data_IF_411005886566
#
_entry.id   IF_411005886566
#
_cell.length_a   1.000
_cell.length_b   1.000
_cell.length_c   1.000
_cell.angle_alpha   90.00
_cell.angle_beta   90.00
_cell.angle_gamma   90.00
#
_symmetry.space_group_name_H-M   'P 1'
#
loop_
_entity.id
_entity.type
_entity.pdbx_description
1 polymer ?
#
# COMPACT_ATOMS: atom_id res chain seq x y z
N UNK A 1 -5.53 -10.83 -21.97
CA UNK A 1 -4.26 -11.23 -23.14
C UNK A 1 -4.13 -12.67 -23.58
N UNK A 2 -3.19 -13.21 -22.25
CA UNK A 2 -2.30 -14.56 -21.93
C UNK A 2 -3.87 -15.26 -22.86
N UNK A 3 -4.97 -15.67 -21.87
CA UNK A 3 -6.01 -16.48 -22.34
C UNK A 3 -6.12 -16.42 -23.21
N UNK A 4 -6.77 -14.57 -23.77
CA UNK A 4 -7.36 -14.52 -25.17
C UNK A 4 -6.39 -15.00 -26.47
N UNK A 5 -4.81 -14.82 -26.24
CA UNK A 5 -4.03 -15.67 -27.47
C UNK A 5 -4.19 -17.42 -27.28
N UNK A 6 -4.55 -18.12 -25.84
CA UNK A 6 -4.86 -19.22 -25.98
C UNK A 6 -6.14 -19.81 -26.73
N UNK A 7 -7.25 -19.01 -26.49
CA UNK A 7 -8.44 -19.28 -27.26
C UNK A 7 -8.03 -18.95 -28.54
N UNK A 8 -7.81 -17.74 -29.16
CA UNK A 8 -7.79 -17.95 -30.61
C UNK A 8 -6.80 -19.37 -30.95
N UNK A 9 -5.69 -19.75 -30.06
CA UNK A 9 -4.98 -21.04 -31.04
C UNK A 9 -5.82 -22.11 -30.79
N UNK A 10 -6.82 -22.08 -30.01
CA UNK A 10 -7.76 -23.33 -29.71
C UNK A 10 -8.60 -22.96 -30.81
N UNK A 11 -9.28 -22.02 -31.09
CA UNK A 11 -10.30 -21.53 -32.44
C UNK A 11 -9.75 -21.79 -33.90
N UNK A 12 -8.14 -22.58 -33.79
CA UNK A 12 -7.62 -23.05 -35.12
C UNK A 12 -6.76 -21.22 -35.56
N UNK A 13 -6.61 -20.12 -34.92
CA UNK A 13 -5.78 -19.56 -35.27
C UNK A 13 -4.25 -19.63 -35.32
N UNK A 14 -3.27 -19.44 -35.86
CA UNK A 14 -1.79 -19.81 -36.07
C UNK A 14 -0.92 -18.33 -35.54
N UNK A 15 -0.06 -18.69 -35.61
CA UNK A 15 0.99 -17.85 -34.87
C UNK A 15 1.07 -16.76 -36.08
N UNK A 16 0.89 -16.63 -36.83
CA UNK A 16 1.35 -15.59 -37.78
C UNK A 16 0.18 -15.19 -38.03
N UNK A 17 -1.00 -15.32 -37.40
CA UNK A 17 -2.62 -14.32 -37.64
C UNK A 17 -2.33 -13.36 -36.85
N UNK A 18 -2.68 -12.42 -37.66
CA UNK A 18 -2.78 -10.53 -37.41
C UNK A 18 -3.21 -10.41 -35.23
N UNK A 19 -4.42 -11.00 -35.09
CA UNK A 19 -4.80 -10.71 -34.04
C UNK A 19 -3.94 -11.93 -32.83
N UNK A 20 -3.26 -12.72 -33.30
CA UNK A 20 -2.23 -14.11 -32.32
C UNK A 20 -1.18 -12.78 -32.13
N UNK A 21 -0.20 -12.84 -33.30
CA UNK A 21 0.62 -11.91 -33.19
C UNK A 21 0.74 -10.21 -32.51
N UNK A 22 -0.82 -9.46 -32.55
CA UNK A 22 -0.76 -8.57 -31.80
C UNK A 22 -1.17 -8.90 -29.83
N UNK A 23 -1.46 -9.89 -29.99
CA UNK A 23 -1.93 -10.51 -28.57
C UNK A 23 -0.22 -10.85 -28.36
N UNK A 24 0.26 -11.52 -28.44
CA UNK A 24 2.25 -11.36 -28.55
C UNK A 24 2.27 -10.47 -27.94
N UNK A 25 2.69 -9.78 -29.06
CA UNK A 25 3.48 -8.56 -28.80
C UNK A 25 2.85 -7.52 -27.73
N UNK A 26 1.57 -7.79 -27.51
CA UNK A 26 1.37 -7.00 -26.26
C UNK A 26 1.69 -7.55 -24.62
N UNK A 27 1.86 -8.81 -24.86
CA UNK A 27 2.31 -9.67 -23.77
C UNK A 27 3.83 -9.72 -23.81
N UNK A 28 4.71 -9.11 -24.60
CA UNK A 28 6.21 -9.15 -24.59
C UNK A 28 6.45 -7.13 -24.07
N UNK A 29 5.37 -6.47 -24.32
CA UNK A 29 5.64 -5.26 -23.43
C UNK A 29 5.86 -5.39 -21.98
N UNK A 30 4.85 -6.17 -21.63
CA UNK A 30 4.59 -6.51 -20.14
C UNK A 30 6.20 -7.59 -19.61
N UNK A 31 6.98 -7.72 -20.49
CA UNK A 31 8.03 -8.45 -19.70
C UNK A 31 9.12 -7.78 -19.88
N UNK A 32 9.36 -8.12 -18.51
CA UNK A 32 11.09 -7.49 -18.20
C UNK A 32 11.99 -8.70 -18.14
N UNK A 33 13.24 -8.48 -18.94
CA UNK A 33 14.56 -9.42 -18.52
C UNK A 33 15.38 -8.47 -17.89
N UNK A 34 16.11 -9.47 -16.85
CA UNK A 34 16.99 -8.96 -16.05
C UNK A 34 18.44 -9.50 -16.41
N UNK A 35 19.61 -9.15 -16.78
CA UNK A 35 20.35 -9.90 -16.26
C UNK A 35 21.13 -10.82 -15.19
N UNK A 36 20.95 -12.28 -15.73
CA UNK A 36 21.01 -13.22 -14.60
C UNK A 36 19.89 -13.57 -13.78
N UNK A 37 18.64 -12.49 -13.79
CA UNK A 37 17.49 -13.35 -13.17
C UNK A 37 16.10 -13.99 -14.21
N UNK A 38 16.70 -13.93 -15.41
CA UNK A 38 15.91 -14.02 -16.50
C UNK A 38 14.78 -13.51 -16.91
N UNK A 39 13.48 -13.91 -17.76
CA UNK A 39 12.59 -13.64 -18.28
C UNK A 39 11.38 -13.48 -17.05
N UNK A 40 10.62 -12.28 -16.53
CA UNK A 40 9.46 -12.47 -16.32
C UNK A 40 8.65 -11.61 -16.78
N UNK A 41 7.41 -11.75 -16.47
CA UNK A 41 5.71 -11.52 -16.90
C UNK A 41 5.86 -10.20 -15.74
N UNK A 42 5.71 -8.73 -16.14
CA UNK A 42 4.42 -7.94 -14.87
C UNK A 42 3.12 -7.64 -15.56
N UNK A 43 2.33 -8.00 -14.78
CA UNK A 43 0.90 -8.12 -14.94
C UNK A 43 0.22 -6.56 -15.02
N UNK A 44 0.77 -5.81 -14.27
CA UNK A 44 0.66 -4.74 -14.56
C UNK A 44 0.97 -3.69 -14.44
N UNK A 45 0.97 -2.13 -14.49
CA UNK A 45 1.56 -1.20 -14.16
C UNK A 45 0.82 -0.27 -13.11
N UNK A 46 1.81 0.41 -12.20
CA UNK A 46 1.17 1.32 -11.12
C UNK A 46 1.73 2.79 -11.14
N UNK A 47 1.22 3.19 -11.90
CA UNK A 47 2.05 4.91 -12.41
C UNK A 47 1.26 5.68 -11.11
N UNK A 48 -0.04 5.44 -10.58
CA UNK A 48 -0.48 6.25 -9.52
C UNK A 48 -0.30 5.98 -8.34
N UNK A 49 -0.08 5.16 -8.02
CA UNK A 49 0.83 4.46 -6.80
C UNK A 49 1.99 4.74 -6.93
N UNK A 50 2.62 4.05 -7.36
CA UNK A 50 4.44 5.11 -7.54
C UNK A 50 4.48 6.26 -7.73
N UNK A 51 3.82 6.96 -8.47
CA UNK A 51 4.17 8.27 -8.07
C UNK A 51 3.27 8.79 -7.08
N UNK A 52 2.53 8.63 -6.09
CA UNK A 52 2.05 8.90 -4.81
C UNK A 52 3.42 8.51 -3.93
N UNK A 53 3.97 7.56 -3.98
CA UNK A 53 4.53 7.21 -2.78
C UNK A 53 6.73 7.81 -3.28
N UNK A 54 6.66 8.55 -4.82
CA UNK A 54 7.68 9.13 -4.82
C UNK A 54 7.36 10.01 -4.62
N UNK A 55 6.52 10.53 -5.01
CA UNK A 55 6.03 12.17 -3.93
C UNK A 55 6.45 12.50 -2.53
N UNK A 56 5.74 11.35 -1.35
CA UNK A 56 5.82 11.11 -0.26
C UNK A 56 7.32 10.87 0.35
N UNK A 57 8.31 10.24 -0.56
CA UNK A 57 9.43 9.67 -0.41
C UNK A 57 10.36 10.96 -0.49
N UNK A 58 10.05 11.80 -1.31
CA UNK A 58 10.79 12.78 -1.95
C UNK A 58 10.78 14.06 -0.77
N UNK A 59 9.50 14.11 -0.48
CA UNK A 59 9.25 15.14 0.82
C UNK A 59 9.61 14.79 2.07
N UNK A 60 9.91 13.37 2.15
CA UNK A 60 10.25 12.48 3.39
C UNK A 60 12.07 12.86 3.41
N UNK A 61 12.44 12.96 2.25
CA UNK A 61 13.87 12.87 1.86
C UNK A 61 14.38 14.73 2.34
N UNK A 62 12.94 15.45 2.64
CA UNK A 62 13.72 16.93 2.31
C UNK A 62 14.05 17.80 1.55
N UNK A 63 13.86 17.09 -0.12
CA UNK A 63 13.38 17.70 -1.21
C UNK A 63 12.37 19.02 -1.02
N UNK A 64 12.62 20.23 -1.58
CA UNK A 64 11.88 21.26 -1.25
C UNK A 64 10.09 20.78 -1.96
N UNK A 65 9.25 21.54 -1.11
CA UNK A 65 7.98 21.22 -1.68
C UNK A 65 7.48 21.42 -3.16
N UNK A 66 7.99 23.02 -3.41
CA UNK A 66 8.43 23.60 -4.55
C UNK A 66 8.96 23.13 -5.26
N UNK A 67 9.44 22.05 -4.86
CA UNK A 67 10.06 21.56 -6.58
C UNK A 67 9.37 21.67 -7.61
N UNK A 68 9.65 21.80 -9.15
CA UNK A 68 8.91 21.81 -10.02
C UNK A 68 8.68 20.37 -10.67
N UNK A 69 9.23 18.90 -10.49
CA UNK A 69 8.75 17.92 -10.77
C UNK A 69 7.88 17.48 -10.01
N UNK A 70 7.98 17.32 -8.46
CA UNK A 70 6.80 17.33 -7.77
C UNK A 70 5.97 18.05 -7.73
N UNK A 71 5.75 19.40 -8.45
CA UNK A 71 4.45 20.40 -8.33
C UNK A 71 3.68 19.41 -10.06
N UNK A 72 4.17 19.48 -10.90
CA UNK A 72 4.29 18.52 -12.18
C UNK A 72 3.71 17.08 -11.76
N UNK A 73 4.14 16.32 -10.36
CA UNK A 73 3.70 15.12 -10.23
C UNK A 73 2.87 14.93 -9.89
N UNK A 74 2.40 16.23 -8.63
CA UNK A 74 1.02 16.26 -7.82
C UNK A 74 -0.28 16.60 -8.89
N UNK A 75 0.49 17.74 -9.79
CA UNK A 75 -1.04 17.74 -10.63
C UNK A 75 -1.37 16.69 -12.03
N UNK A 76 0.07 15.73 -12.33
CA UNK A 76 -0.70 14.73 -12.64
C UNK A 76 -1.15 14.06 -11.91
N UNK A 77 -1.13 13.38 -10.94
CA UNK A 77 -2.03 12.85 -9.88
C UNK A 77 -3.47 12.95 -9.98
N UNK A 78 -3.40 14.57 -9.59
CA UNK A 78 -4.91 15.62 -9.73
C UNK A 78 -5.70 14.85 -11.13
N UNK A 79 -5.59 15.09 -12.16
CA UNK A 79 -5.78 15.04 -13.51
C UNK A 79 -6.30 13.35 -13.43
N UNK A 80 -6.07 12.22 -12.62
CA UNK A 80 -6.00 11.08 -12.78
C UNK A 80 -7.70 10.87 -11.92
N UNK A 81 -8.44 11.54 -11.26
CA UNK A 81 -9.37 11.62 -9.98
C UNK A 81 -10.37 10.98 -11.24
N UNK A 82 -11.71 10.40 -10.72
CA UNK A 82 -12.20 9.58 -11.33
C UNK A 82 -13.44 10.37 -11.24
N UNK A 83 -14.05 11.44 -11.98
CA UNK A 83 -14.89 12.28 -11.94
C UNK A 83 -16.09 12.10 -13.04
N UNK A 84 -16.32 11.16 -13.25
CA UNK A 84 -17.29 10.40 -14.28
C UNK A 84 -18.61 9.15 -13.78
N UNK A 85 -19.33 9.14 -14.19
CA UNK A 85 -20.74 8.38 -13.73
C UNK A 85 -20.19 6.84 -14.80
N UNK A 86 -18.90 7.07 -15.01
CA UNK A 86 -18.40 5.38 -15.97
C UNK A 86 -18.25 4.72 -15.01
N UNK A 87 -18.13 3.56 -15.61
CA UNK A 87 -17.63 2.11 -15.10
C UNK A 87 -18.71 1.49 -14.15
N UNK A 88 -18.64 -0.16 -14.09
CA UNK A 88 -19.63 -1.20 -13.45
C UNK A 88 -19.85 -0.87 -11.68
N UNK A 89 -18.80 -1.01 -10.76
CA UNK A 89 -18.71 -0.72 -9.63
C UNK A 89 -19.59 0.61 -9.09
N UNK A 90 -19.99 1.50 -10.12
CA UNK A 90 -21.15 2.48 -9.19
C UNK A 90 -22.49 2.03 -9.77
N UNK A 91 -22.99 0.57 -10.67
CA UNK A 91 -24.40 0.08 -10.80
C UNK A 91 -24.43 -0.89 -9.39
N UNK A 92 -23.28 -1.87 -8.94
CA UNK A 92 -22.93 -2.20 -8.08
C UNK A 92 -22.81 -1.77 -6.30
N UNK A 93 -22.36 -0.82 -6.39
CA UNK A 93 -21.04 -0.39 -4.94
C UNK A 93 -21.72 0.45 -4.45
N UNK A 94 -22.89 1.02 -4.53
CA UNK A 94 -23.93 2.13 -3.50
C UNK A 94 -24.51 3.53 -4.42
N UNK A 95 -25.32 3.76 -5.22
CA UNK A 95 -26.47 4.24 -6.50
C UNK A 95 -26.35 5.76 -5.78
N UNK A 96 -25.52 6.40 -4.99
CA UNK A 96 -25.61 7.59 -4.32
C UNK A 96 -24.10 8.34 -4.51
N UNK A 97 -22.89 7.46 -4.40
CA UNK A 97 -21.94 7.93 -4.16
C UNK A 97 -21.24 8.13 -5.54
N UNK A 98 -20.75 8.85 -5.51
CA UNK A 98 -19.63 9.59 -6.94
C UNK A 98 -18.74 8.83 -6.79
N UNK A 99 -18.23 8.88 -8.19
CA UNK A 99 -16.49 8.11 -8.39
C UNK A 99 -15.96 9.10 -8.31
N UNK A 100 -15.06 9.52 -7.19
CA UNK A 100 -14.00 10.52 -7.11
C UNK A 100 -12.65 9.91 -5.90
N UNK A 101 -12.63 8.63 -6.55
CA UNK A 101 -11.16 8.00 -5.91
C UNK A 101 -10.54 8.23 -7.10
N UNK A 102 -8.95 7.43 -6.78
CA UNK A 102 -7.43 7.21 -7.86
C UNK A 102 -8.14 5.25 -8.23
N UNK A 103 -7.53 5.13 -9.46
CA UNK A 103 -7.15 4.18 -9.68
C UNK A 103 -6.11 3.71 -9.35
N UNK A 104 -5.33 2.53 -9.62
CA UNK A 104 -4.20 2.38 -9.85
C UNK A 104 -3.52 2.11 -10.84
N UNK A 105 -3.92 1.83 -12.54
CA UNK A 105 -3.32 2.25 -13.98
C UNK A 105 -3.67 3.42 -14.71
N UNK A 106 -2.87 3.58 -15.50
CA UNK A 106 -3.48 4.49 -16.59
C UNK A 106 -4.35 5.10 -16.92
N UNK A 107 -4.97 3.52 -17.20
CA UNK A 107 -6.44 3.79 -18.05
C UNK A 107 -7.37 2.94 -17.57
N UNK A 108 -7.20 2.53 -15.83
CA UNK A 108 -8.42 2.05 -15.48
C UNK A 108 -9.51 2.87 -14.79
N UNK A 109 -9.70 4.26 -15.29
CA UNK A 109 -10.73 4.76 -14.31
C UNK A 109 -11.79 4.57 -14.08
N UNK A 110 -11.99 2.93 -14.60
CA UNK A 110 -13.49 2.27 -13.94
C UNK A 110 -13.32 1.74 -12.60
N UNK A 111 -12.15 1.67 -12.16
CA UNK A 111 -11.78 1.00 -11.11
C UNK A 111 -11.06 1.25 -9.82
N UNK A 112 -11.75 3.06 -9.42
CA UNK A 112 -11.39 3.57 -8.18
C UNK A 112 -10.65 2.74 -7.32
N UNK A 113 -9.46 2.48 -6.19
CA UNK A 113 -9.71 1.88 -5.58
C UNK A 113 -9.06 2.42 -4.11
N UNK A 114 -9.54 2.16 -2.81
CA UNK A 114 -9.24 2.85 -1.85
C UNK A 114 -7.90 3.13 -1.02
N UNK A 115 -7.19 1.85 -1.84
CA UNK A 115 -5.84 1.79 -1.08
C UNK A 115 -4.39 2.90 -2.10
N UNK A 116 -4.97 3.10 -3.95
CA UNK A 116 -4.50 4.12 -4.14
C UNK A 116 -5.05 5.84 -3.86
N UNK A 117 -6.14 5.82 -3.62
CA UNK A 117 -7.10 6.86 -3.15
C UNK A 117 -6.09 7.50 -1.84
N UNK A 118 -5.91 6.65 -0.73
CA UNK A 118 -5.62 6.88 0.13
C UNK A 118 -3.92 7.65 -0.11
N UNK A 119 -2.99 6.62 -0.99
CA UNK A 119 -2.01 7.00 -0.91
C UNK A 119 -1.72 8.75 -2.07
N UNK A 120 -2.57 8.31 -2.66
CA UNK A 120 -2.65 9.94 -3.33
C UNK A 120 -3.49 11.11 -2.27
N UNK A 121 -3.98 10.93 -1.87
CA UNK A 121 -4.52 11.89 -0.56
C UNK A 121 -3.23 12.37 0.03
N UNK A 122 -2.16 11.03 0.71
CA UNK A 122 -1.38 11.80 1.30
C UNK A 122 -0.08 12.10 0.78
N UNK A 123 0.01 11.71 -0.42
CA UNK A 123 1.09 12.47 -1.40
C UNK A 123 0.67 13.80 -1.56
N UNK A 124 -0.94 14.33 -1.57
CA UNK A 124 -1.15 15.77 -1.71
C UNK A 124 -0.68 16.64 -0.51
N UNK A 125 -1.26 16.31 0.72
CA UNK A 125 -0.88 16.64 1.81
C UNK A 125 0.40 16.21 2.45
N UNK A 126 1.49 15.92 1.77
CA UNK A 126 2.75 15.42 1.96
C UNK A 126 3.38 16.72 1.06
N UNK A 127 3.06 17.34 -0.08
CA UNK A 127 3.80 18.11 -0.70
C UNK A 127 3.37 19.39 -0.39
N UNK A 128 2.30 19.67 0.00
CA UNK A 128 1.21 21.10 0.65
C UNK A 128 0.38 20.93 1.37
N UNK A 129 0.89 20.85 2.72
CA UNK A 129 -0.04 20.61 3.93
C UNK A 129 -1.51 21.46 3.74
N UNK A 130 -1.54 22.37 2.93
CA UNK A 130 -2.78 23.16 3.04
C UNK A 130 -3.68 22.81 1.69
N UNK A 131 -2.68 21.23 0.87
CA UNK A 131 -3.59 20.61 -0.15
C UNK A 131 -5.25 20.03 0.81
N UNK A 132 -4.95 20.01 2.34
CA UNK A 132 -6.22 19.17 2.78
C UNK A 132 -7.60 19.72 2.60
N UNK A 133 -7.27 21.26 2.42
CA UNK A 133 -8.54 22.01 2.35
C UNK A 133 -8.85 22.01 0.56
N UNK A 134 -8.53 20.94 -0.55
CA UNK A 134 -8.54 21.29 -2.03
C UNK A 134 -9.42 20.35 -1.81
N UNK A 135 -10.81 20.98 -3.09
CA UNK A 135 -11.91 19.92 -3.42
C UNK A 135 -11.53 18.43 -4.03
N UNK A 136 -10.51 18.35 -4.57
CA UNK A 136 -9.72 17.04 -4.56
C UNK A 136 -9.31 16.05 -3.48
N UNK A 137 -8.99 16.71 -2.50
CA UNK A 137 -8.65 15.66 -1.13
C UNK A 137 -9.95 15.68 -0.63
N UNK A 138 -10.86 16.51 -0.60
CA UNK A 138 -12.22 16.53 0.21
C UNK A 138 -13.00 15.62 -0.41
N UNK A 139 -13.32 15.97 -2.06
CA UNK A 139 -13.90 14.68 -2.55
C UNK A 139 -13.21 12.94 -2.47
N UNK A 140 -12.19 13.25 -2.80
CA UNK A 140 -12.05 11.14 -2.44
C UNK A 140 -11.88 11.26 -1.52
N UNK A 141 -11.87 11.81 -0.14
CA UNK A 141 -12.47 11.56 1.06
C UNK A 141 -13.39 10.94 1.50
N UNK A 142 -14.20 12.11 0.48
CA UNK A 142 -15.89 11.40 0.98
C UNK A 142 -16.04 10.36 0.47
N UNK A 143 -15.35 10.05 -0.99
CA UNK A 143 -15.32 8.61 -1.53
C UNK A 143 -14.82 7.27 -0.54
N UNK A 144 -13.74 7.82 0.00
CA UNK A 144 -13.67 6.60 1.04
C UNK A 144 -14.34 6.29 1.96
N UNK A 145 -14.70 7.09 2.51
CA UNK A 145 -15.82 6.98 3.96
C UNK A 145 -17.28 6.35 3.66
N UNK A 146 -17.36 6.85 2.12
CA UNK A 146 -18.66 5.83 1.30
C UNK A 146 -17.97 4.69 1.31
N UNK A 147 -17.21 4.12 0.67
CA UNK A 147 -16.84 2.87 0.50
C UNK A 147 -16.47 1.73 1.90
N UNK A 148 -16.53 2.51 3.36
CA UNK A 148 -16.29 1.82 4.13
C UNK A 148 -17.76 0.87 4.56
N UNK A 149 -17.16 -0.46 4.61
CA UNK A 149 -18.72 -1.31 4.94
C UNK A 149 -19.04 -1.87 6.18
N UNK A 150 -19.89 -2.30 6.51
CA UNK A 150 -20.92 -2.10 8.05
C UNK A 150 -19.85 -2.34 9.09
N UNK A 151 -19.14 -3.68 8.61
CA UNK A 151 -18.36 -4.27 10.24
C UNK A 151 -16.75 -3.37 10.35
N UNK A 152 -17.16 -1.89 9.58
CA UNK A 152 -15.92 -0.87 10.00
C UNK A 152 -14.62 -0.91 9.18
N UNK A 153 -14.53 -2.17 7.98
CA UNK A 153 -13.58 -2.26 7.30
C UNK A 153 -13.89 -2.10 5.89
N UNK A 154 -12.61 -1.62 4.87
CA UNK A 154 -12.76 -1.48 3.45
C UNK A 154 -12.07 -2.75 2.34
N UNK A 155 -13.01 -2.69 1.07
CA UNK A 155 -12.73 -3.72 0.49
C UNK A 155 -11.33 -2.75 -0.80
N UNK A 156 -10.91 -3.30 -1.33
CA UNK A 156 -10.09 -2.77 -2.34
C UNK A 156 -11.30 -1.38 -3.40
N UNK A 157 -12.06 -2.29 -3.87
CA UNK A 157 -12.53 -1.78 -5.51
C UNK A 157 -14.43 -1.79 -5.25
N UNK A 158 -15.00 -2.83 -4.20
CA UNK A 158 -16.62 -2.84 -4.06
C UNK A 158 -16.92 -2.63 -2.71
N UNK A 159 -18.04 -2.25 -2.45
CA UNK A 159 -18.56 -2.47 -0.99
C UNK A 159 -19.41 -3.51 -1.10
N UNK A 160 -19.52 -4.19 0.02
CA UNK A 160 -20.27 -5.29 -0.12
C UNK A 160 -20.31 -6.88 -0.50
N UNK A 161 -18.63 -6.95 -1.04
CA UNK A 161 -18.19 -7.92 -1.36
C UNK A 161 -18.22 -9.20 -0.73
N UNK A 162 -18.91 -9.76 0.03
CA UNK A 162 -18.66 -10.40 1.44
C UNK A 162 -19.16 -12.15 1.41
N UNK A 163 -19.95 -12.34 -0.26
CA UNK A 163 -19.87 -13.53 -0.53
C UNK A 163 -19.13 -14.74 -0.21
N UNK A 164 -18.77 -15.22 0.64
CA UNK A 164 -17.06 -16.37 0.71
C UNK A 164 -17.60 -17.09 -0.08
N UNK A 165 -18.51 -18.02 -0.19
CA UNK A 165 -19.08 -18.74 -0.86
C UNK A 165 -18.48 -18.97 -2.61
N UNK A 166 -18.60 -17.41 -3.19
CA UNK A 166 -18.20 -17.45 -4.48
C UNK A 166 -16.58 -17.92 -4.48
N UNK A 167 -15.58 -17.86 -3.60
CA UNK A 167 -14.22 -18.40 -3.51
C UNK A 167 -14.34 -20.39 -3.32
N UNK A 168 -15.43 -20.84 -3.12
CA UNK A 168 -15.89 -22.22 -3.09
C UNK A 168 -15.99 -22.95 -4.08
N UNK A 169 -16.77 -21.61 -5.71
CA UNK A 169 -17.01 -22.57 -7.05
C UNK A 169 -15.74 -23.25 -7.69
N UNK A 170 -15.93 -24.53 -8.37
CA UNK A 170 -15.54 -25.22 -9.14
C UNK A 170 -14.87 -24.38 -10.24
N UNK A 171 -13.22 -24.29 -10.30
CA UNK A 171 -13.19 -23.57 -11.12
C UNK A 171 -12.90 -22.08 -11.30
N UNK A 172 -13.42 -21.29 -10.15
CA UNK A 172 -12.52 -20.44 -9.49
C UNK A 172 -11.96 -20.85 -8.84
N UNK A 173 -10.83 -20.81 -8.67
CA UNK A 173 -9.04 -20.47 -7.79
C UNK A 173 -9.37 -19.29 -7.25
N UNK A 174 -9.43 -18.26 -7.60
CA UNK A 174 -9.01 -17.25 -7.19
C UNK A 174 -10.26 -17.07 -5.72
N UNK A 175 -9.05 -16.70 -5.01
CA UNK A 175 -9.61 -16.07 -2.93
C UNK A 175 -9.59 -14.72 -3.44
N UNK A 176 -10.66 -13.96 -4.98
CA UNK A 176 -10.47 -13.13 -5.77
C UNK A 176 -12.20 -12.46 -5.78
N UNK A 177 -12.97 -13.69 -5.83
CA UNK A 177 -14.51 -13.42 -6.13
C UNK A 177 -15.07 -12.53 -4.94
N UNK A 178 -14.76 -12.55 -3.98
CA UNK A 178 -15.26 -11.93 -2.92
C UNK A 178 -13.86 -11.46 -1.74
N UNK A 179 -14.37 -10.11 -0.91
CA UNK A 179 -13.14 -9.80 -0.28
C UNK A 179 -14.42 -9.47 1.32
N UNK A 180 -13.95 -10.44 1.91
CA UNK A 180 -14.44 -10.58 3.67
C UNK A 180 -14.62 -9.69 3.89
N UNK A 181 -14.63 -8.22 4.18
CA UNK A 181 -15.34 -7.19 4.79
C UNK A 181 -16.82 -6.73 3.98
N UNK A 182 -17.51 -7.09 5.27
CA UNK A 182 -19.24 -6.88 4.19
C UNK A 182 -20.25 -5.79 5.01
N UNK A 183 -21.10 -5.51 4.23
CA UNK A 183 -22.42 -4.95 4.49
C UNK A 183 -22.72 -3.59 3.98
N UNK A 184 -23.99 -3.42 3.66
CA UNK A 184 -24.61 -2.14 3.20
C UNK A 184 -24.73 -0.58 3.99
N UNK A 185 -24.29 0.25 4.19
CA UNK A 185 -24.88 1.57 4.66
C UNK A 185 -25.80 2.29 4.07
N UNK A 186 -26.79 2.66 4.90
CA UNK A 186 -27.52 3.70 4.24
C UNK A 186 -26.65 4.97 4.24
N UNK A 187 -26.75 5.86 3.14
CA UNK A 187 -26.59 6.71 3.09
C UNK A 187 -26.72 7.86 4.57
N UNK A 188 -25.74 8.26 5.43
CA UNK A 188 -26.43 9.43 5.84
C UNK A 188 -25.62 10.66 5.46
N UNK A 189 -26.52 11.73 5.63
CA UNK A 189 -26.68 13.52 5.22
C UNK A 189 -25.72 13.53 6.02
N UNK A 190 -24.82 13.72 6.29
CA UNK A 190 -23.78 14.40 7.55
C UNK A 190 -22.43 15.14 6.83
N UNK A 191 -22.08 16.33 7.74
CA UNK A 191 -20.97 17.24 7.14
C UNK A 191 -19.62 15.73 7.29
N UNK A 192 -18.53 16.08 6.30
CA UNK A 192 -17.39 15.98 6.33
C UNK A 192 -16.59 15.72 7.46
N UNK A 193 -16.38 15.95 8.23
CA UNK A 193 -15.81 16.03 9.54
C UNK A 193 -16.59 14.74 10.69
N UNK A 194 -17.96 14.47 10.49
CA UNK A 194 -18.85 13.37 10.94
C UNK A 194 -18.50 12.54 10.65
N UNK A 195 -18.46 12.47 9.03
CA UNK A 195 -18.32 11.18 8.26
C UNK A 195 -17.16 10.48 8.20
N UNK A 196 -15.80 11.24 8.60
CA UNK A 196 -14.62 10.94 9.23
C UNK A 196 -14.45 10.48 10.21
N UNK A 197 -15.24 10.79 11.77
CA UNK A 197 -14.82 10.42 12.22
C UNK A 197 -15.94 8.91 12.98
N UNK A 198 -17.15 8.88 12.47
CA UNK A 198 -17.91 7.62 12.51
C UNK A 198 -16.76 6.46 11.43
N UNK A 199 -15.90 7.24 10.56
CA UNK A 199 -15.38 6.40 9.84
C UNK A 199 -14.21 5.42 10.52
N UNK A 200 -13.52 6.54 11.10
CA UNK A 200 -12.35 6.34 12.30
C UNK A 200 -12.88 4.84 13.40
N UNK A 201 -14.20 5.72 13.74
CA UNK A 201 -14.76 4.39 14.49
C UNK A 201 -14.88 3.23 14.31
N UNK A 202 -15.71 2.85 13.19
CA UNK A 202 -15.70 2.02 12.74
C UNK A 202 -14.46 1.06 12.43
N UNK A 203 -13.21 1.88 11.37
CA UNK A 203 -11.93 0.96 11.56
C UNK A 203 -11.43 1.10 12.74
N UNK A 204 -11.47 1.30 14.00
CA UNK A 204 -10.90 0.98 15.10
C UNK A 204 -11.89 -0.19 15.84
N UNK A 205 -12.87 -0.22 15.38
CA UNK A 205 -13.65 -1.32 16.10
C UNK A 205 -12.84 -2.66 14.93
N UNK A 206 -13.15 -2.30 13.75
CA UNK A 206 -13.27 -3.54 12.56
C UNK A 206 -11.36 -4.41 13.22
N UNK A 207 -10.58 -3.47 13.05
CA UNK A 207 -9.21 -3.80 13.44
C UNK A 207 -8.80 -4.42 15.07
N UNK A 208 -9.31 -4.16 16.04
CA UNK A 208 -9.83 -4.43 16.91
C UNK A 208 -10.19 -5.62 16.87
N UNK A 209 -11.68 -6.80 16.15
CA UNK A 209 -11.65 -7.67 15.86
C UNK A 209 -10.96 -8.78 14.93
N UNK A 210 -10.11 -8.07 14.01
CA UNK A 210 -9.03 -8.71 12.96
C UNK A 210 -7.72 -8.88 13.62
N UNK A 211 -7.64 -8.50 14.47
CA UNK A 211 -6.35 -8.81 15.01
C UNK A 211 -6.44 -10.08 16.03
N UNK A 212 -5.29 -10.70 15.05
CA UNK A 212 -4.85 -12.62 15.87
C UNK A 212 -3.79 -12.46 16.99
N UNK A 213 -4.46 -13.38 17.53
CA UNK A 213 -3.54 -13.82 18.98
C UNK A 213 -2.33 -13.38 18.97
N UNK A 214 -1.69 -13.54 17.83
CA UNK A 214 -0.06 -12.92 17.92
C UNK A 214 0.00 -11.32 17.80
N UNK A 215 -0.96 -10.60 17.88
CA UNK A 215 -0.66 -9.32 17.75
C UNK A 215 -0.92 -8.60 16.63
N UNK A 216 0.06 -9.09 15.48
CA UNK A 216 -0.42 -9.25 14.10
C UNK A 216 -1.79 -8.95 13.20
N UNK A 217 -1.56 -8.74 12.28
CA UNK A 217 -3.16 -8.64 11.57
C UNK A 217 -2.53 -9.16 10.09
N UNK A 218 -3.72 -10.12 9.23
CA UNK A 218 -2.94 -10.28 8.09
C UNK A 218 -3.60 -9.35 6.90
N UNK A 219 -2.46 -9.46 5.68
CA UNK A 219 -2.51 -8.77 4.57
C UNK A 219 -3.16 -9.69 3.28
N UNK A 220 -3.30 -8.90 2.84
CA UNK A 220 -3.92 -9.05 1.36
C UNK A 220 -3.27 -8.38 -0.18
N UNK A 221 -2.50 -7.60 -0.20
CA UNK A 221 -1.95 -7.09 -1.06
C UNK A 221 -0.16 -7.07 -0.92
N UNK A 222 0.55 -6.95 0.48
CA UNK A 222 1.71 -7.01 0.42
C UNK A 222 2.56 -8.07 0.61
N UNK A 223 3.31 -8.24 1.44
CA UNK A 223 4.03 -9.18 2.07
C UNK A 223 3.34 -9.62 3.44
N UNK A 224 2.43 -9.59 3.06
CA UNK A 224 0.91 -10.49 4.62
C UNK A 224 1.80 -9.61 5.50
N UNK A 225 1.87 -10.43 6.58
CA UNK A 225 1.71 -9.91 8.05
C UNK A 225 2.59 -8.45 8.60
N UNK A 226 3.63 -8.28 7.97
CA UNK A 226 4.52 -7.40 8.15
C UNK A 226 4.21 -6.18 7.78
N UNK A 227 3.62 -6.53 6.35
CA UNK A 227 3.18 -5.26 5.80
C UNK A 227 1.78 -4.85 6.36
N UNK A 228 0.81 -5.88 6.30
CA UNK A 228 -0.52 -5.39 6.97
C UNK A 228 -0.34 -4.69 7.96
N UNK A 229 0.59 -4.99 9.40
CA UNK A 229 0.56 -4.41 10.71
C UNK A 229 1.48 -3.10 10.75
N UNK A 230 2.63 -3.37 9.54
CA UNK A 230 2.92 -2.14 9.92
C UNK A 230 1.53 -0.81 9.18
N UNK A 231 1.20 -0.90 8.39
CA UNK A 231 0.31 -0.08 8.01
C UNK A 231 -0.46 -0.04 8.90
N UNK A 232 -1.36 -1.11 9.25
CA UNK A 232 -2.21 -0.34 10.41
C UNK A 232 -1.96 0.00 11.82
N UNK A 233 -0.76 -0.28 12.02
CA UNK A 233 -0.06 0.80 13.43
C UNK A 233 0.54 1.95 13.20
N UNK A 234 0.73 2.28 11.39
CA UNK A 234 0.62 3.51 11.44
C UNK A 234 -0.28 4.53 10.85
N UNK A 235 -1.56 4.08 10.70
CA UNK A 235 -2.86 4.53 11.14
C UNK A 235 -2.98 4.68 12.80
N UNK A 236 -2.91 3.63 13.02
CA UNK A 236 -3.42 3.60 14.91
C UNK A 236 -2.69 4.40 15.42
N UNK A 237 -1.51 4.78 14.67
CA UNK A 237 -0.43 6.22 15.94
C UNK A 237 -0.87 7.35 16.11
N UNK A 238 -1.55 7.63 15.21
CA UNK A 238 -2.67 9.10 15.11
C UNK A 238 -3.22 8.96 15.92
N UNK A 239 -4.25 8.06 16.69
CA UNK A 239 -5.22 7.73 17.45
C UNK A 239 -4.65 7.38 19.07
N UNK A 240 -3.50 7.38 18.90
CA UNK A 240 -3.11 6.34 20.07
C UNK A 240 -3.09 7.26 21.41
N UNK A 241 -2.83 8.90 21.28
CA UNK A 241 -2.76 9.55 22.25
C UNK A 241 -4.69 9.73 23.53
N UNK A 242 -4.56 8.77 24.74
CA UNK A 242 -5.34 8.80 25.37
C UNK A 242 -6.64 8.15 25.17
N UNK A 243 -6.27 7.31 24.15
CA UNK A 243 -7.29 6.17 23.83
C UNK A 243 -6.82 4.45 24.29
N UNK A 244 -7.24 4.29 25.83
CA UNK A 244 -6.94 2.94 26.06
C UNK A 244 -7.48 1.54 25.01
N UNK A 245 -8.53 1.58 24.27
CA UNK A 245 -8.26 0.76 23.56
C UNK A 245 -7.84 0.14 22.04
N UNK A 246 -7.31 1.86 21.61
CA UNK A 246 -6.62 2.01 20.93
C UNK A 246 -5.09 1.48 21.34
N UNK A 247 -4.36 1.63 22.40
CA UNK A 247 -3.48 1.27 22.99
C UNK A 247 -3.40 -0.07 23.18
N UNK A 248 -4.48 -0.96 23.41
CA UNK A 248 -4.62 -2.24 23.78
C UNK A 248 -4.53 -2.91 22.39
N UNK A 249 -4.73 -2.42 21.37
CA UNK A 249 -4.30 -2.70 20.14
C UNK A 249 -2.95 -2.42 19.54
N UNK A 250 -2.22 -1.69 19.81
CA UNK A 250 -0.74 -1.42 18.95
C UNK A 250 -0.03 -1.92 20.31
N UNK A 251 0.05 -1.80 21.64
CA UNK A 251 0.96 -2.54 22.70
C UNK A 251 1.51 -4.22 21.42
N UNK A 252 0.33 -4.88 21.48
CA UNK A 252 0.80 -6.52 20.84
C UNK A 252 1.74 -6.67 19.72
N UNK A 253 0.81 -5.93 19.04
CA UNK A 253 1.25 -5.57 17.68
C UNK A 253 2.69 -5.59 17.64
N UNK A 254 2.91 -3.70 17.90
CA UNK A 254 4.68 -3.36 18.23
C UNK A 254 5.22 -4.60 18.48
N UNK A 255 5.39 -4.98 20.01
CA UNK A 255 6.00 -6.31 20.65
C UNK A 255 6.07 -7.13 19.99
N UNK A 256 4.91 -7.75 18.55
CA UNK A 256 5.20 -8.51 17.69
C UNK A 256 6.22 -8.22 16.68
N UNK A 257 6.03 -6.92 15.83
CA UNK A 257 6.75 -6.53 15.45
C UNK A 257 8.03 -6.65 15.79
N UNK A 258 8.78 -6.27 16.83
CA UNK A 258 10.13 -6.56 17.71
C UNK A 258 11.07 -7.48 17.65
N UNK A 259 9.61 -8.78 17.92
CA UNK A 259 9.90 -10.02 17.91
C UNK A 259 10.52 -10.45 16.01
N UNK A 260 9.92 -10.69 15.52
CA UNK A 260 9.91 -10.74 13.76
C UNK A 260 11.82 -9.69 13.35
N UNK A 261 12.70 -9.45 14.21
CA UNK A 261 13.19 -8.80 13.68
C UNK A 261 14.35 -9.62 13.91
N UNK A 262 14.83 -9.80 12.39
CA UNK A 262 16.00 -10.95 11.89
C UNK A 262 17.64 -10.35 12.83
N UNK A 263 18.36 -11.67 13.10
CA UNK A 263 19.64 -11.58 13.55
C UNK A 263 20.90 -9.77 12.68
N UNK A 264 20.04 -9.66 11.52
CA UNK A 264 20.85 -9.16 10.77
C UNK A 264 20.06 -7.64 10.92
N UNK A 265 19.31 -7.49 11.85
CA UNK A 265 18.81 -5.68 11.84
C UNK A 265 18.09 -5.41 11.63
N UNK A 266 17.22 -6.60 10.32
CA UNK A 266 16.51 -6.10 9.03
C UNK A 266 15.04 -6.95 9.52
N UNK A 267 14.26 -7.05 8.60
CA UNK A 267 12.53 -7.50 8.31
C UNK A 267 12.24 -8.11 7.13
N UNK A 268 11.81 -9.49 7.03
CA UNK A 268 11.42 -9.64 6.37
C UNK A 268 10.64 -10.94 5.99
N UNK A 269 9.32 -11.14 5.43
CA UNK A 269 8.30 -11.94 5.14
C UNK A 269 8.40 -13.17 3.68
N UNK A 270 8.62 -13.83 3.70
CA UNK A 270 8.01 -14.63 2.55
C UNK A 270 6.57 -15.21 2.01
N UNK A 271 6.04 -14.96 1.23
CA UNK A 271 4.89 -14.96 0.43
C UNK A 271 3.84 -16.36 0.50
N UNK A 272 4.95 -17.23 1.30
CA UNK A 272 4.29 -18.72 1.84
C UNK A 272 3.85 -18.37 3.05
N UNK A 273 3.85 -17.45 3.90
CA UNK A 273 2.91 -17.10 4.75
C UNK A 273 1.63 -16.88 4.54
N UNK A 274 1.01 -16.90 2.89
CA UNK A 274 -0.27 -16.83 2.63
C UNK A 274 -0.97 -18.32 2.75
N UNK A 275 -0.36 -18.95 2.69
CA UNK A 275 -0.16 -20.39 2.94
C UNK A 275 -0.27 -21.13 4.04
N UNK A 276 0.76 -20.49 5.14
CA UNK A 276 0.92 -21.16 6.64
C UNK A 276 1.54 -19.95 7.70
N UNK A 277 0.10 -19.55 8.11
CA UNK A 277 0.23 -18.50 9.41
C UNK A 277 2.08 -18.70 9.92
N UNK A 278 2.22 -19.99 10.15
CA UNK A 278 3.06 -20.11 11.37
C UNK A 278 4.94 -19.38 10.35
N UNK A 279 4.50 -18.92 9.68
CA UNK A 279 5.80 -18.30 8.43
C UNK A 279 5.33 -16.81 8.83
N UNK A 280 4.30 -16.40 9.67
CA UNK A 280 4.05 -14.73 9.66
C UNK A 280 5.04 -14.20 10.22
N UNK A 281 5.47 -12.90 9.45
CA UNK A 281 7.05 -12.34 10.18
C UNK A 281 8.43 -13.14 9.75
N UNK A 282 8.78 -13.85 9.28
CA UNK A 282 10.06 -15.35 8.76
C UNK A 282 10.11 -14.96 7.47
N UNK A 283 11.13 -14.58 6.79
CA UNK A 283 11.81 -14.58 6.32
C UNK A 283 13.05 -14.07 5.89
N UNK A 284 14.28 -13.75 5.00
CA UNK A 284 15.23 -13.11 4.82
C UNK A 284 14.94 -11.36 4.43
N UNK A 285 15.66 -10.84 5.39
CA UNK A 285 15.53 -9.36 5.50
C UNK A 285 15.23 -8.62 3.92
N UNK A 286 14.60 -7.78 3.86
CA UNK A 286 14.83 -7.20 2.49
C UNK A 286 14.46 -5.71 2.70
N UNK A 287 15.21 -4.86 2.03
CA UNK A 287 14.85 -3.12 2.02
C UNK A 287 13.63 -2.44 2.29
N UNK A 288 12.87 -2.97 0.83
CA UNK A 288 11.45 -2.39 1.67
C UNK A 288 10.44 -2.86 3.20
N UNK A 289 10.38 -4.31 3.27
CA UNK A 289 9.98 -4.58 4.62
C UNK A 289 10.60 -4.77 5.62
N UNK A 290 12.04 -4.32 5.80
CA UNK A 290 12.33 -3.42 6.99
C UNK A 290 12.64 -2.04 6.89
N UNK A 291 11.91 -1.31 6.01
CA UNK A 291 11.39 0.05 5.93
C UNK A 291 9.95 0.08 6.68
N UNK A 292 9.19 -0.62 6.19
CA UNK A 292 7.62 -0.63 6.67
C UNK A 292 8.08 -0.85 7.82
N UNK A 293 8.36 -1.66 8.74
CA UNK A 293 8.32 -1.84 9.85
C UNK A 293 9.08 -0.44 10.88
N UNK A 294 10.09 0.06 10.16
CA UNK A 294 10.65 0.92 10.68
C UNK A 294 9.99 2.05 10.82
N UNK A 295 9.09 2.30 9.71
CA UNK A 295 8.16 3.78 9.66
C UNK A 295 7.69 3.67 11.04
N UNK A 296 7.05 2.51 11.59
CA UNK A 296 5.93 2.40 12.24
C UNK A 296 6.29 2.49 13.98
N UNK A 297 7.65 2.09 13.74
CA UNK A 297 8.54 1.56 15.16
C UNK A 297 9.40 2.91 15.19
N UNK A 298 9.56 3.50 14.72
CA UNK A 298 10.18 5.35 14.76
C UNK A 298 9.08 6.49 15.26
N UNK A 299 7.43 5.87 14.77
CA UNK A 299 6.53 6.60 15.33
C UNK A 299 6.29 6.05 17.01
N UNK A 300 5.87 5.06 17.37
CA UNK A 300 5.34 4.21 18.23
C UNK A 300 6.70 3.94 19.27
N UNK A 301 8.10 3.83 19.13
CA UNK A 301 8.85 3.61 20.07
C UNK A 301 10.10 4.61 20.08
N UNK A 302 9.89 5.55 19.01
CA UNK A 302 11.13 6.62 18.59
C UNK A 302 12.25 6.14 18.48
N UNK A 303 13.08 6.93 17.83
CA UNK A 303 14.61 6.53 17.22
C UNK A 303 15.53 6.32 18.06
N UNK A 304 15.58 6.02 19.62
CA UNK A 304 16.63 5.56 20.36
C UNK A 304 15.98 3.93 20.80
N UNK A 305 15.10 3.28 20.00
CA UNK A 305 14.87 2.28 19.85
C UNK A 305 15.89 1.44 19.47
N UNK A 306 16.42 -0.06 20.56
CA UNK A 306 17.23 -0.76 19.50
C UNK A 306 16.75 -1.42 18.64
N UNK A 307 15.70 -1.94 18.39
CA UNK A 307 15.51 -2.50 17.02
C UNK A 307 15.37 -1.52 15.97
N UNK A 308 15.06 -0.25 16.27
CA UNK A 308 14.96 1.09 15.75
C UNK A 308 16.09 1.21 14.75
N UNK A 309 17.31 1.35 15.67
CA UNK A 309 19.25 1.30 15.48
C UNK A 309 19.62 0.47 14.97
N UNK A 310 19.25 -0.87 14.75
CA UNK A 310 19.54 -1.99 14.42
C UNK A 310 19.18 -1.98 13.02
N UNK A 311 17.48 -1.72 12.37
CA UNK A 311 16.89 -1.49 11.55
C UNK A 311 17.69 -0.46 10.42
N UNK A 312 17.86 0.62 11.06
CA UNK A 312 18.72 1.78 10.51
C UNK A 312 19.81 1.47 10.05
N UNK A 313 20.70 0.68 10.81
CA UNK A 313 22.17 0.35 10.76
C UNK A 313 22.03 -0.81 9.21
N UNK A 314 21.11 -1.93 9.32
CA UNK A 314 21.14 -2.75 8.38
C UNK A 314 21.00 -2.29 6.69
N UNK A 315 19.59 -0.67 6.95
CA UNK A 315 19.59 0.06 5.75
C UNK A 315 20.75 0.65 5.20
N UNK A 316 21.38 1.07 5.91
CA UNK A 316 22.74 2.00 5.50
C UNK A 316 23.85 1.32 5.24
N UNK A 317 23.88 0.09 5.54
CA UNK A 317 25.20 -1.18 4.96
C UNK A 317 24.93 -2.20 4.28
N UNK A 318 23.37 -2.28 3.71
CA UNK A 318 22.89 -2.55 2.55
C UNK A 318 22.84 -1.83 1.24
N UNK A 319 23.42 -0.36 1.59
CA UNK A 319 23.02 0.48 0.47
C UNK A 319 23.98 -0.10 -0.37
N UNK A 320 23.94 -0.19 -1.81
CA UNK A 320 24.91 -0.17 -3.07
C UNK A 320 24.73 0.72 -3.98
N UNK A 321 25.81 1.21 -4.85
CA UNK A 321 25.77 0.98 -5.96
C UNK A 321 25.47 0.28 -7.02
N UNK A 322 24.03 0.47 -7.76
CA UNK A 322 23.61 -0.46 -8.51
C UNK A 322 23.40 -0.17 -9.99
N UNK A 323 23.46 0.95 -9.89
CA UNK A 323 23.18 1.42 -11.95
C UNK A 323 24.53 2.31 -12.17
N UNK A 324 25.41 2.27 -11.20
CA UNK A 324 26.85 3.48 -11.99
C UNK A 324 26.51 4.94 -11.53
N UNK A 325 25.13 5.41 -11.04
CA UNK A 325 24.95 6.73 -11.05
C UNK A 325 23.91 6.98 -9.80
N UNK A 326 23.95 6.22 -8.65
CA UNK A 326 23.89 6.59 -7.20
C UNK A 326 23.16 5.38 -6.30
N UNK A 327 23.63 5.72 -5.24
CA UNK A 327 23.62 4.37 -4.23
C UNK A 327 21.54 4.18 -4.07
N UNK A 328 21.64 2.67 -3.84
CA UNK A 328 20.00 2.65 -3.99
C UNK A 328 20.52 1.06 -2.88
N UNK A 329 19.31 0.04 -3.04
CA UNK A 329 19.38 -1.27 -2.42
C UNK A 329 18.86 -2.19 -3.38
N UNK A 330 19.58 -3.62 -3.04
CA UNK A 330 19.41 -4.84 -3.45
C UNK A 330 17.96 -5.44 -3.62
N UNK A 331 17.20 -5.73 -4.42
CA UNK A 331 15.89 -6.24 -4.05
C UNK A 331 15.46 -6.59 -5.63
N UNK A 332 15.38 -8.21 -5.66
CA UNK A 332 14.41 -8.98 -6.26
C UNK A 332 13.55 -10.07 -5.60
N UNK A 333 13.22 -9.82 -4.59
CA UNK A 333 12.47 -10.30 -4.14
C UNK A 333 10.67 -10.12 -4.39
N UNK A 334 9.70 -10.76 -4.16
CA UNK A 334 8.28 -10.69 -4.58
C UNK A 334 7.95 -9.81 -3.27
N UNK A 335 7.19 -8.58 -3.29
CA UNK A 335 6.73 -8.04 -2.31
C UNK A 335 5.47 -7.72 -1.99
N UNK A 336 4.59 -8.70 -2.70
CA UNK A 336 3.27 -8.49 -2.49
C UNK A 336 2.82 -9.84 -3.73
N UNK A 337 1.87 -9.64 -3.55
CA UNK A 337 0.45 -10.58 -4.34
C UNK A 337 -0.51 -9.76 -4.99
N UNK A 338 -1.01 -10.26 -6.41
CA UNK A 338 -2.11 -10.39 -6.90
C UNK A 338 -3.52 -10.54 -6.19
N UNK A 339 -3.41 -12.07 -6.11
CA UNK A 339 -4.15 -12.49 -5.89
C UNK A 339 -3.74 -13.78 -4.57
N UNK A 340 -3.62 -13.82 -3.65
CA UNK A 340 -3.28 -14.66 -2.13
C UNK A 340 -3.07 -16.40 -3.28
N UNK A 341 -1.69 -16.73 -3.10
CA UNK A 341 -1.54 -18.36 -3.99
C UNK A 341 -1.54 -18.20 -5.58
N UNK A 342 -2.43 -17.23 -6.22
CA UNK A 342 -2.12 -17.56 -7.67
C UNK A 342 -0.96 -16.79 -8.36
N UNK A 343 -0.61 -15.74 -7.97
CA UNK A 343 0.68 -15.05 -8.49
C UNK A 343 1.29 -14.02 -7.53
N UNK A 344 2.58 -13.95 -7.22
CA UNK A 344 3.21 -12.75 -7.09
C UNK A 344 3.88 -11.98 -7.54
N UNK A 345 3.88 -10.58 -7.51
CA UNK A 345 3.95 -9.31 -7.50
C UNK A 345 5.68 -8.82 -7.06
N UNK A 346 6.35 -8.04 -7.80
CA UNK A 346 7.43 -7.13 -7.53
C UNK A 346 7.40 -6.13 -7.78
N UNK A 347 7.41 -5.30 -6.57
CA UNK A 347 7.48 -4.10 -7.17
C UNK A 347 8.76 -3.33 -6.47
N UNK A 348 9.50 -2.94 -8.12
CA UNK A 348 10.89 -2.43 -7.81
C UNK A 348 10.73 -1.07 -7.36
N UNK A 349 10.04 -0.57 -7.23
CA UNK A 349 10.61 0.77 -6.60
C UNK A 349 9.88 0.69 -5.25
N UNK A 350 10.13 0.12 -5.03
CA UNK A 350 9.37 -0.19 -3.12
C UNK A 350 10.74 -0.10 -2.39
N UNK A 351 11.68 -0.99 -2.83
CA UNK A 351 13.15 -0.78 -2.38
C UNK A 351 13.96 0.73 -2.61
N UNK A 352 13.72 1.18 -3.41
CA UNK A 352 13.77 2.83 -3.43
C UNK A 352 13.26 4.10 -2.35
N UNK A 353 12.10 4.03 -2.76
CA UNK A 353 10.97 5.11 -1.65
C UNK A 353 11.07 4.66 -0.12
N UNK A 354 10.63 3.49 0.05
CA UNK A 354 10.69 2.84 1.78
C UNK A 354 11.62 2.84 2.27
N UNK A 355 12.69 2.92 2.09
CA UNK A 355 13.98 3.00 2.68
C UNK A 355 13.87 4.58 2.84
N UNK A 356 14.29 4.99 1.73
CA UNK A 356 14.34 6.73 1.72
C UNK A 356 13.22 7.65 2.49
N UNK A 357 12.35 7.14 2.71
CA UNK A 357 10.96 7.55 3.68
C UNK A 357 11.51 7.48 5.08
N UNK A 358 12.08 6.19 5.73
CA UNK A 358 12.59 5.93 7.00
C UNK A 358 13.88 6.53 7.08
N UNK A 359 14.98 7.04 6.38
CA UNK A 359 15.84 7.56 6.47
C UNK A 359 15.73 9.10 6.49
N UNK A 360 15.07 9.67 6.04
CA UNK A 360 14.57 10.71 5.77
C UNK A 360 14.01 11.12 7.44
N UNK A 361 12.80 10.60 7.40
CA UNK A 361 11.78 10.52 8.88
C UNK A 361 12.89 10.65 9.49
N UNK A 362 14.06 9.71 9.98
CA UNK A 362 15.07 9.31 11.11
C UNK A 362 16.05 10.37 10.85
N UNK A 363 16.37 11.27 9.79
CA UNK A 363 17.25 12.53 10.06
C UNK A 363 16.43 13.68 10.40
N UNK A 364 15.25 13.72 10.07
CA UNK A 364 14.49 14.91 10.88
C UNK A 364 14.18 15.15 12.36
N UNK A 365 14.16 13.60 12.65
CA UNK A 365 13.73 13.63 14.20
C UNK A 365 15.31 13.83 15.16
N UNK A 366 15.99 13.13 14.15
CA UNK A 366 17.41 13.62 15.02
C UNK A 366 17.74 15.00 15.26
N UNK A 367 17.73 15.84 13.77
CA UNK A 367 17.70 17.07 13.71
C UNK A 367 16.75 18.11 14.66
N UNK A 368 15.83 17.90 14.85
CA UNK A 368 14.82 18.66 15.65
C UNK A 368 15.36 17.90 17.47
N UNK A 369 16.06 16.94 17.86
CA UNK A 369 16.72 16.47 19.04
C UNK A 369 17.87 17.37 19.49
N UNK A 370 18.18 17.32 18.06
CA UNK A 370 19.76 18.51 18.27
C UNK A 370 20.06 19.93 18.11
N UNK A 371 18.50 20.45 17.79
CA UNK A 371 17.96 22.12 17.74
C UNK A 371 17.07 22.11 18.79
N UNK A 372 16.39 21.23 19.41
CA UNK A 372 15.86 21.62 20.62
C UNK A 372 17.11 21.63 22.25
N UNK A 373 18.24 20.85 21.86
CA UNK A 373 19.18 21.21 22.86
C UNK A 373 20.03 22.17 22.72
N UNK A 374 19.93 22.93 21.86
CA UNK A 374 20.66 24.34 21.43
C UNK A 374 20.06 25.23 22.36
N UNK A 375 18.79 25.25 22.85
CA UNK A 375 18.33 26.67 23.53
C UNK A 375 18.57 26.56 25.29
N UNK A 376 19.29 25.58 25.22
CA UNK A 376 19.53 25.69 27.18
C UNK A 376 20.82 26.91 27.61
N UNK A 377 21.26 28.32 27.38
CA UNK A 377 22.06 28.79 27.46
C UNK A 377 21.56 29.66 29.21
N UNK A 378 22.67 28.84 30.38
CA UNK A 378 22.42 28.96 31.56
C UNK A 378 22.83 30.53 31.44
#
# INVERSE_FOLDING_TARGET
MHASVQALLLEGYTLDDDPVCHGINAIERFTWQDDGQGKRLQFSVSPVWDTAFMVRRLCAAGVDRGDKRMRQAIKWIKSRQALGKEGDWRIYGGRSLEPEGFSFEYNNRWYPDVDDTTAVILAIISQDPLGVGSSTVARATIWICGMQNRDGGWVAFDVGNDKLWLNKIPFSDMDGLCDPSSADKEYIESDILDKISLACTGAIGYLTREQEQSGAWYGRWGANYLFSTSNVLCGLSYFSKGDDQVQNIIVPATSWLKQMQNADGGWGEDLLSYRDASLAGKGPSTPSQTAWVLLVLLATCGPQCTEVLDGISHLVDRQADITGSGASWPGWRFTGTGFPNHFCMGFSLYRHYFPMMVLGKCLRMAEAELGSGILDPA
#
